data_IF_126986023643
#
_entry.id   IF_126986023643
#
_cell.length_a   1.000
_cell.length_b   1.000
_cell.length_c   1.000
_cell.angle_alpha   90.00
_cell.angle_beta   90.00
_cell.angle_gamma   90.00
#
_symmetry.space_group_name_H-M   'P 1'
#
loop_
_entity.id
_entity.type
_entity.pdbx_description
1 polymer ?
#
# COMPACT_ATOMS: atom_id res chain seq x y z
N UNK A 1 25.36 39.95 4.25
CA UNK A 1 25.15 39.53 2.77
C UNK A 1 25.85 38.52 2.91
N UNK A 2 27.29 38.10 3.34
CA UNK A 2 28.11 37.58 2.86
C UNK A 2 27.66 35.80 3.57
N UNK A 3 27.03 36.34 4.97
CA UNK A 3 26.64 35.01 6.12
C UNK A 3 25.26 35.14 5.14
N UNK A 4 24.54 35.54 4.59
CA UNK A 4 23.08 34.71 4.17
C UNK A 4 23.52 34.19 2.52
N UNK A 5 24.66 34.78 1.80
CA UNK A 5 24.67 33.75 0.80
C UNK A 5 25.67 32.64 0.88
N UNK A 6 26.35 32.19 1.94
CA UNK A 6 26.83 31.12 2.55
C UNK A 6 25.77 30.31 2.92
N UNK A 7 24.54 30.66 3.59
CA UNK A 7 23.44 29.72 4.05
C UNK A 7 23.13 29.38 2.26
N UNK A 8 22.22 30.39 1.96
CA UNK A 8 21.73 30.10 0.55
C UNK A 8 22.39 28.89 -0.33
N UNK A 9 23.29 29.11 -0.32
CA UNK A 9 24.62 27.97 -0.95
C UNK A 9 24.60 26.97 -0.15
N UNK A 10 24.38 26.51 0.53
CA UNK A 10 24.45 25.23 1.92
C UNK A 10 23.10 25.13 1.63
N UNK A 11 22.06 25.72 1.88
CA UNK A 11 20.76 24.94 1.33
C UNK A 11 20.17 24.62 -0.21
N UNK A 12 21.44 24.74 -1.20
CA UNK A 12 21.38 24.39 -2.29
C UNK A 12 22.42 23.12 -2.83
N UNK A 13 22.98 22.64 -1.49
CA UNK A 13 23.79 21.20 -1.70
C UNK A 13 22.66 20.08 -1.44
N UNK A 14 21.70 20.35 -1.10
CA UNK A 14 20.80 19.59 -0.51
C UNK A 14 20.35 18.27 -1.47
N UNK A 15 20.84 17.05 -1.77
CA UNK A 15 20.78 15.94 -2.76
C UNK A 15 19.06 15.68 -2.40
N UNK A 16 18.17 14.94 -3.37
CA UNK A 16 17.12 14.40 -3.56
C UNK A 16 17.44 13.10 -2.89
N UNK A 17 16.65 12.91 -1.97
CA UNK A 17 17.10 11.42 -0.78
C UNK A 17 15.89 10.63 -1.51
N UNK A 18 16.51 9.78 -2.37
CA UNK A 18 15.68 8.41 -3.11
C UNK A 18 14.43 7.81 -1.94
N UNK A 19 13.79 8.20 -1.73
CA UNK A 19 12.68 7.68 -0.92
C UNK A 19 11.78 6.46 -1.62
N UNK A 20 12.28 5.00 -1.79
CA UNK A 20 11.29 4.77 -2.47
C UNK A 20 10.37 4.19 -1.14
N UNK A 21 9.20 3.82 -2.18
CA UNK A 21 7.59 3.61 -1.20
C UNK A 21 7.90 1.91 -1.31
N UNK A 22 7.55 1.51 0.09
CA UNK A 22 7.37 -0.25 -0.08
C UNK A 22 5.43 -0.20 -0.48
N UNK A 23 5.66 -1.24 -1.16
CA UNK A 23 4.33 -1.30 -1.56
C UNK A 23 4.20 -2.97 -1.19
N UNK A 24 2.74 -3.71 -0.59
CA UNK A 24 2.05 -4.76 -0.24
C UNK A 24 1.08 -4.59 -0.76
N UNK A 25 0.32 -5.90 -1.43
CA UNK A 25 -1.07 -6.09 -1.15
C UNK A 25 -1.38 -7.82 -1.01
N UNK A 26 -2.25 -8.20 -0.83
CA UNK A 26 -2.73 -9.37 -0.66
C UNK A 26 -3.98 -9.55 -0.69
N UNK A 27 -4.73 -11.00 -1.67
CA UNK A 27 -5.47 -11.28 -1.60
C UNK A 27 -6.16 -13.07 -1.63
N UNK A 28 -7.00 -13.67 -1.69
CA UNK A 28 -7.69 -15.02 -1.88
C UNK A 28 -7.40 -15.71 -2.87
N UNK A 29 -6.65 -16.51 -2.35
CA UNK A 29 -6.65 -17.79 -3.93
C UNK A 29 -6.70 -19.05 -3.01
N UNK A 30 -7.80 -19.36 -3.61
CA UNK A 30 -9.22 -20.93 -3.15
C UNK A 30 -8.68 -20.35 -1.49
N UNK A 31 -7.87 -21.49 -0.49
CA UNK A 31 -7.94 -21.65 0.94
C UNK A 31 -7.19 -21.12 1.24
N UNK A 32 -6.00 -20.28 0.48
CA UNK A 32 -5.15 -19.54 1.09
C UNK A 32 -5.02 -18.18 0.47
N UNK A 33 -4.70 -17.11 1.88
CA UNK A 33 -3.93 -15.76 0.98
C UNK A 33 -2.90 -15.63 0.25
N UNK A 34 -2.18 -15.18 -0.70
CA UNK A 34 -1.62 -14.55 -1.46
C UNK A 34 -1.42 -13.42 -1.25
N UNK A 35 -0.28 -12.66 -1.13
CA UNK A 35 0.31 -11.32 -1.04
C UNK A 35 1.18 -11.19 -1.95
N UNK A 36 1.93 -10.12 -2.27
CA UNK A 36 2.75 -9.60 -2.90
C UNK A 36 3.58 -8.28 -1.88
N UNK A 37 4.67 -8.29 -2.14
CA UNK A 37 5.59 -7.17 -1.52
C UNK A 37 6.96 -6.73 -2.09
N UNK A 38 7.06 -5.26 -2.46
CA UNK A 38 7.49 -4.62 -3.19
C UNK A 38 7.93 -3.30 -2.81
N UNK A 39 8.99 -2.46 -3.91
CA UNK A 39 9.29 -1.44 -3.85
C UNK A 39 8.36 -0.75 -5.10
N UNK A 40 8.05 0.70 -4.70
CA UNK A 40 7.32 1.26 -5.93
C UNK A 40 7.91 1.43 -7.46
N UNK A 41 9.26 1.47 -7.54
CA UNK A 41 10.11 1.51 -8.40
C UNK A 41 9.99 -0.03 -8.95
N UNK A 42 9.50 -0.95 -8.62
CA UNK A 42 9.48 -2.50 -9.44
C UNK A 42 10.53 -3.01 -8.95
N UNK A 43 11.06 -3.06 -7.50
CA UNK A 43 12.20 -4.19 -6.88
C UNK A 43 11.23 -4.72 -6.71
N UNK A 44 11.25 -5.75 -6.12
CA UNK A 44 10.61 -7.34 -5.25
C UNK A 44 11.46 -7.30 -3.84
N UNK A 45 10.29 -7.86 -3.23
CA UNK A 45 11.28 -8.19 -1.47
C UNK A 45 11.95 -9.07 -1.76
N UNK A 46 13.05 -9.59 -1.39
CA UNK A 46 14.48 -10.59 -1.32
C UNK A 46 13.29 -11.56 -0.62
N UNK A 47 13.74 -12.42 -1.61
CA UNK A 47 13.51 -14.33 -1.43
C UNK A 47 13.85 -14.47 0.22
N UNK A 48 12.97 -15.60 0.88
CA UNK A 48 13.23 -15.38 2.32
C UNK A 48 12.69 -14.24 3.35
N UNK A 49 12.74 -13.14 3.05
CA UNK A 49 12.40 -12.15 3.97
C UNK A 49 10.75 -12.52 4.67
N UNK A 50 10.45 -12.24 6.05
CA UNK A 50 9.96 -12.78 6.74
C UNK A 50 8.37 -12.11 6.84
N UNK A 51 7.37 -12.37 6.64
CA UNK A 51 5.77 -12.14 6.75
C UNK A 51 5.45 -12.47 7.88
N UNK A 52 5.52 -11.70 8.71
CA UNK A 52 4.39 -11.87 10.13
C UNK A 52 3.21 -11.35 9.69
N UNK A 53 2.06 -12.45 10.41
CA UNK A 53 0.92 -12.42 10.55
C UNK A 53 0.20 -11.76 12.08
N UNK A 54 -0.70 -10.89 11.97
CA UNK A 54 -0.77 -10.13 13.38
C UNK A 54 -2.28 -9.94 13.33
N UNK A 55 -3.00 -10.31 14.60
CA UNK A 55 -4.43 -9.57 15.07
C UNK A 55 -4.54 -8.39 14.77
N UNK A 56 -5.57 -7.42 15.06
CA UNK A 56 -5.63 -5.66 15.32
C UNK A 56 -4.72 -5.26 16.35
N UNK A 57 -4.75 -6.25 17.48
CA UNK A 57 -3.82 -5.99 18.73
C UNK A 57 -2.72 -6.59 18.65
N UNK A 58 -2.28 -6.53 17.66
CA UNK A 58 -0.59 -7.24 17.28
C UNK A 58 -0.04 -8.41 17.89
N UNK A 59 -1.34 -9.40 18.45
CA UNK A 59 -1.30 -10.62 18.76
C UNK A 59 -0.68 -11.76 17.47
N UNK A 60 0.62 -12.07 17.53
CA UNK A 60 0.68 -13.18 16.50
C UNK A 60 0.37 -14.29 16.25
N UNK A 61 -0.83 -14.49 15.30
CA UNK A 61 -1.29 -15.26 13.92
C UNK A 61 -0.30 -16.27 13.55
N UNK A 62 0.75 -16.17 12.40
CA UNK A 62 1.51 -17.32 12.08
C UNK A 62 2.79 -16.40 11.47
N UNK A 63 3.61 -16.82 10.90
CA UNK A 63 4.78 -16.73 10.10
C UNK A 63 4.49 -17.24 8.89
N UNK A 64 5.11 -16.56 7.41
CA UNK A 64 5.39 -17.28 6.53
C UNK A 64 6.83 -16.27 5.50
N UNK A 65 6.79 -16.80 4.49
CA UNK A 65 8.16 -16.20 3.97
C UNK A 65 8.06 -15.64 2.33
N UNK A 66 8.89 -14.69 2.04
CA UNK A 66 8.75 -14.19 0.75
C UNK A 66 9.25 -15.61 -0.64
N UNK A 67 8.63 -15.98 -1.16
CA UNK A 67 9.40 -16.74 -2.16
C UNK A 67 9.73 -15.87 -3.58
N UNK A 68 9.72 -16.56 -4.62
CA UNK A 68 9.34 -16.21 -5.71
C UNK A 68 8.75 -14.85 -6.52
N UNK A 69 9.30 -13.79 -7.33
CA UNK A 69 8.41 -12.68 -7.97
C UNK A 69 7.77 -11.43 -6.42
N UNK A 70 8.67 -11.68 -5.65
CA UNK A 70 8.27 -11.08 -4.27
C UNK A 70 6.90 -11.52 -3.28
N UNK A 71 5.95 -12.36 -3.99
CA UNK A 71 5.00 -13.67 -3.42
C UNK A 71 5.20 -14.00 -1.97
N UNK A 72 4.10 -13.91 -1.37
CA UNK A 72 4.20 -14.71 -0.17
C UNK A 72 3.07 -15.84 -0.19
N UNK A 73 2.85 -16.92 0.52
CA UNK A 73 1.20 -17.51 0.91
C UNK A 73 1.29 -17.55 2.26
N UNK A 74 0.27 -17.83 2.92
CA UNK A 74 -0.67 -17.67 4.20
C UNK A 74 -1.44 -18.36 4.07
N UNK A 75 -1.43 -19.88 4.83
CA UNK A 75 -3.22 -20.36 4.94
C UNK A 75 -3.69 -19.70 6.95
N UNK A 76 -4.91 -18.71 6.17
CA UNK A 76 -5.41 -18.43 7.62
C UNK A 76 -6.40 -19.49 8.45
N UNK A 77 -5.99 -19.95 9.52
CA UNK A 77 -6.68 -20.33 10.72
C UNK A 77 -8.31 -19.75 11.04
N UNK A 78 -8.33 -18.58 11.19
CA UNK A 78 -9.33 -17.72 12.35
C UNK A 78 -9.92 -16.66 11.29
N UNK A 79 -11.19 -16.51 11.48
CA UNK A 79 -11.95 -15.39 10.59
C UNK A 79 -11.93 -14.36 11.49
N UNK A 80 -10.87 -13.69 11.29
CA UNK A 80 -10.49 -12.30 12.03
C UNK A 80 -9.40 -11.56 10.86
N UNK A 81 -9.60 -10.13 10.94
CA UNK A 81 -8.49 -9.19 10.31
C UNK A 81 -7.03 -9.62 10.89
N UNK A 82 -6.25 -9.73 9.24
CA UNK A 82 -4.99 -10.08 9.68
C UNK A 82 -4.26 -9.09 9.03
N UNK A 83 -3.64 -8.45 9.92
CA UNK A 83 -2.39 -7.76 9.78
C UNK A 83 -1.15 -8.12 9.03
N UNK A 84 -0.74 -8.36 7.67
CA UNK A 84 0.46 -8.65 7.08
C UNK A 84 1.71 -7.28 7.70
N UNK A 85 2.97 -7.89 8.18
CA UNK A 85 4.12 -7.05 7.91
C UNK A 85 5.32 -7.65 7.58
N UNK A 86 6.13 -6.95 7.12
CA UNK A 86 7.40 -7.16 6.37
C UNK A 86 8.57 -6.37 6.46
N UNK A 87 9.06 -6.50 7.15
CA UNK A 87 10.47 -5.52 7.17
C UNK A 87 11.87 -6.13 6.08
N UNK A 88 11.67 -5.34 5.24
CA UNK A 88 12.75 -5.01 3.84
C UNK A 88 14.36 -4.41 4.15
N UNK A 89 14.12 -4.21 5.78
CA UNK A 89 15.72 -3.47 6.13
C UNK A 89 15.62 -1.64 6.00
N UNK A 90 16.41 -1.04 6.80
CA UNK A 90 16.80 0.67 6.10
C UNK A 90 15.12 1.47 6.60
N UNK A 91 14.47 0.46 7.29
CA UNK A 91 13.05 1.06 7.75
C UNK A 91 11.95 0.89 7.03
N UNK A 92 12.10 0.23 5.45
CA UNK A 92 11.65 -0.28 4.75
C UNK A 92 10.48 -1.46 5.38
N UNK A 93 9.38 -1.15 6.17
CA UNK A 93 8.65 -1.78 6.64
C UNK A 93 7.09 -2.08 5.94
N UNK A 94 6.67 -2.90 5.23
CA UNK A 94 5.24 -3.05 4.79
C UNK A 94 4.51 -3.73 5.96
N UNK A 95 3.07 -2.46 5.86
CA UNK A 95 2.06 -3.47 6.54
C UNK A 95 0.51 -3.02 5.77
N UNK A 96 0.32 -4.49 5.63
CA UNK A 96 -1.05 -4.42 5.14
C UNK A 96 -2.32 -5.50 5.77
N UNK A 97 -3.60 -4.33 6.05
CA UNK A 97 -4.64 -5.08 7.04
C UNK A 97 -5.65 -5.68 5.70
N UNK A 98 -5.64 -7.11 5.96
CA UNK A 98 -7.04 -7.77 5.20
C UNK A 98 -8.63 -8.13 6.11
N UNK A 99 -9.30 -7.05 6.05
CA UNK A 99 -10.46 -7.64 6.63
C UNK A 99 -11.05 -9.22 6.38
N UNK A 100 -12.22 -8.92 7.38
CA UNK A 100 -12.31 -10.66 7.26
C UNK A 100 -13.47 -11.07 6.24
N UNK A 101 -14.45 -9.84 5.28
CA UNK A 101 -14.77 -9.88 4.46
C UNK A 101 -13.82 -10.29 3.24
N UNK A 102 -12.49 -10.28 2.96
CA UNK A 102 -12.10 -10.43 2.08
C UNK A 102 -11.04 -11.97 2.34
N UNK A 103 -11.50 -12.28 3.38
CA UNK A 103 -10.69 -13.20 3.67
C UNK A 103 -11.37 -14.80 3.23
N UNK A 104 -10.38 -16.24 2.90
CA UNK A 104 -11.29 -17.25 2.32
C UNK A 104 -12.27 -17.51 3.14
N UNK A 105 -13.58 -18.03 1.85
CA UNK A 105 -14.89 -18.62 1.93
C UNK A 105 -14.89 -19.46 3.12
N UNK A 106 -13.80 -20.29 3.07
CA UNK A 106 -13.62 -21.15 4.29
C UNK A 106 -13.65 -21.14 5.74
N UNK A 107 -13.57 -20.28 5.88
CA UNK A 107 -13.38 -19.49 7.12
C UNK A 107 -14.55 -18.75 7.76
N UNK A 108 -15.59 -18.43 6.87
CA UNK A 108 -16.25 -17.59 7.04
C UNK A 108 -17.85 -18.05 7.91
N UNK A 109 -17.79 -19.63 8.18
CA UNK A 109 -18.79 -20.13 8.36
C UNK A 109 -19.43 -20.81 7.86
N UNK A 110 -19.70 -21.90 7.94
CA UNK A 110 -20.94 -23.12 7.19
C UNK A 110 -22.34 -22.30 7.22
N UNK A 111 -22.66 -22.62 6.54
CA UNK A 111 -24.24 -22.45 6.17
C UNK A 111 -24.79 -23.84 6.19
N UNK A 112 -24.77 -24.69 7.39
CA UNK A 112 -25.32 -26.08 7.48
C UNK A 112 -25.96 -26.46 5.94
N UNK A 113 -25.50 -27.42 4.83
CA UNK A 113 -26.42 -28.26 3.94
C UNK A 113 -27.78 -29.08 4.72
N UNK A 114 -28.68 -28.31 4.15
CA UNK A 114 -30.01 -28.93 4.65
C UNK A 114 -30.13 -29.96 3.64
N UNK A 115 -29.84 -30.99 3.59
CA UNK A 115 -29.52 -32.27 2.85
C UNK A 115 -31.18 -32.44 2.54
N UNK A 116 -31.57 -32.53 1.37
CA UNK A 116 -33.09 -32.97 0.69
C UNK A 116 -31.79 -33.71 -0.71
N UNK A 117 -32.20 -35.30 -0.75
CA UNK A 117 -31.35 -36.17 -1.36
C UNK A 117 -31.84 -35.73 -3.19
N UNK A 118 -31.00 -35.14 -3.77
CA UNK A 118 -31.20 -35.49 -5.28
C UNK A 118 -30.22 -35.68 -5.84
N UNK A 119 -30.06 -36.60 -6.21
CA UNK A 119 -29.11 -37.29 -7.30
C UNK A 119 -28.59 -36.65 -8.65
N UNK A 120 -27.91 -36.23 -9.37
CA UNK A 120 -27.55 -36.37 -10.97
C UNK A 120 -26.61 -34.69 -10.84
N UNK A 121 -25.54 -34.94 -12.11
CA UNK A 121 -24.91 -33.23 -12.27
C UNK A 121 -23.84 -33.40 -11.23
N UNK A 122 -22.66 -33.91 -11.27
CA UNK A 122 -21.62 -34.13 -10.94
C UNK A 122 -19.57 -33.59 -11.40
N UNK A 123 -19.98 -33.06 -12.43
CA UNK A 123 -19.26 -32.76 -13.58
C UNK A 123 -18.98 -31.44 -14.15
N UNK A 124 -20.34 -30.44 -14.16
CA UNK A 124 -20.45 -29.53 -14.53
C UNK A 124 -19.84 -27.85 -13.08
N UNK A 125 -20.11 -28.34 -11.98
CA UNK A 125 -19.83 -27.61 -11.02
C UNK A 125 -18.17 -27.16 -10.70
N UNK A 126 -17.43 -28.64 -11.13
CA UNK A 126 -16.39 -28.38 -10.63
C UNK A 126 -15.08 -27.96 -11.40
N UNK A 127 -15.63 -28.15 -13.14
CA UNK A 127 -15.33 -27.52 -14.51
C UNK A 127 -15.18 -25.74 -14.19
N UNK A 128 -16.45 -25.24 -13.83
CA UNK A 128 -16.69 -23.73 -13.27
C UNK A 128 -16.19 -23.14 -12.83
N UNK A 129 -15.41 -24.57 -11.25
CA UNK A 129 -14.75 -23.45 -9.85
C UNK A 129 -13.45 -23.63 -10.56
N UNK A 130 -13.12 -24.59 -11.03
CA UNK A 130 -11.27 -24.32 -11.99
C UNK A 130 -11.12 -23.29 -13.31
N UNK A 131 -12.31 -23.14 -13.72
CA UNK A 131 -12.54 -22.26 -15.02
C UNK A 131 -12.34 -20.60 -14.12
N UNK A 132 -12.96 -20.16 -13.41
CA UNK A 132 -13.19 -19.52 -12.30
C UNK A 132 -11.84 -19.21 -11.67
N UNK A 133 -10.95 -19.77 -11.35
CA UNK A 133 -9.49 -20.00 -10.50
C UNK A 133 -9.09 -19.30 -11.70
N UNK A 134 -8.69 -20.17 -12.94
CA UNK A 134 -8.23 -20.04 -14.12
C UNK A 134 -8.14 -18.31 -14.51
N UNK A 135 -9.13 -18.28 -14.69
CA UNK A 135 -9.68 -16.87 -14.94
C UNK A 135 -9.27 -15.85 -14.14
N UNK A 136 -9.59 -16.04 -12.70
CA UNK A 136 -8.70 -15.30 -11.41
C UNK A 136 -7.37 -15.05 -11.94
N UNK A 137 -7.09 -15.92 -11.89
CA UNK A 137 -5.39 -15.87 -11.94
C UNK A 137 -4.87 -15.22 -12.79
N UNK A 138 -5.21 -15.44 -14.73
CA UNK A 138 -5.06 -14.61 -15.49
C UNK A 138 -5.39 -13.00 -15.52
N UNK A 139 -6.49 -12.60 -14.74
CA UNK A 139 -6.66 -11.13 -15.02
C UNK A 139 -5.88 -10.76 -13.89
N UNK A 140 -5.32 -11.67 -12.84
CA UNK A 140 -4.58 -11.32 -12.03
C UNK A 140 -3.05 -10.58 -12.48
N UNK A 141 -2.72 -11.57 -13.20
CA UNK A 141 -1.19 -11.31 -13.93
C UNK A 141 -1.08 -9.57 -15.32
N UNK A 142 -2.87 -9.80 -15.54
CA UNK A 142 -2.82 -8.80 -16.05
C UNK A 142 -2.93 -7.53 -15.23
N UNK A 143 -3.59 -7.08 -14.18
CA UNK A 143 -3.96 -6.10 -13.12
C UNK A 143 -2.53 -5.65 -12.42
N UNK A 144 -2.04 -6.72 -12.25
CA UNK A 144 -0.54 -6.68 -11.27
C UNK A 144 0.45 -5.64 -12.10
N UNK A 145 0.70 -5.58 -13.33
CA UNK A 145 2.02 -4.41 -13.95
C UNK A 145 0.84 -3.16 -13.69
N UNK A 146 -0.61 -3.18 -13.81
CA UNK A 146 -1.03 -1.73 -13.58
C UNK A 146 -1.52 -1.34 -12.27
N UNK A 147 -1.68 -2.06 -11.09
CA UNK A 147 -1.21 -1.40 -9.88
C UNK A 147 -0.21 -0.83 -9.47
N UNK A 148 1.28 -1.54 -10.21
CA UNK A 148 2.81 -0.80 -10.03
C UNK A 148 2.56 0.01 -10.84
N UNK A 149 2.32 0.36 -11.74
CA UNK A 149 2.26 1.81 -12.50
C UNK A 149 1.19 2.50 -12.06
N UNK A 150 0.15 2.75 -11.59
CA UNK A 150 -0.35 3.57 -10.67
C UNK A 150 0.16 4.21 -9.52
N UNK A 151 0.83 3.20 -8.79
CA UNK A 151 1.57 3.61 -7.27
C UNK A 151 3.14 4.35 -8.15
N UNK A 152 3.53 4.13 -9.23
CA UNK A 152 4.64 5.16 -9.69
C UNK A 152 3.79 6.45 -9.81
N UNK A 153 3.13 6.31 -10.44
CA UNK A 153 2.11 7.78 -10.91
C UNK A 153 2.26 8.77 -9.85
N UNK A 154 1.47 7.51 -8.56
CA UNK A 154 1.40 8.53 -6.98
C UNK A 154 2.09 8.69 -6.38
N UNK A 155 3.52 8.07 -6.48
CA UNK A 155 4.89 9.03 -5.80
C UNK A 155 5.38 9.83 -6.47
N UNK A 156 5.61 10.54 -7.93
CA UNK A 156 5.44 11.61 -8.40
C UNK A 156 5.14 12.54 -7.50
N UNK A 157 5.44 13.11 -6.77
CA UNK A 157 5.21 14.19 -5.34
C UNK A 157 5.06 15.71 -6.57
N UNK A 158 3.74 15.93 -6.49
CA UNK A 158 3.16 16.84 -7.46
C UNK A 158 3.83 17.92 -6.99
N UNK A 159 5.11 18.73 -7.68
CA UNK A 159 6.01 19.47 -7.17
C UNK A 159 5.26 21.04 -7.56
N UNK A 160 3.99 21.46 -8.42
CA UNK A 160 2.96 22.36 -8.29
C UNK A 160 2.38 22.28 -7.25
N UNK A 161 1.87 21.39 -6.31
CA UNK A 161 1.34 21.66 -5.12
C UNK A 161 2.02 21.97 -4.35
N UNK A 162 3.02 21.45 -4.22
CA UNK A 162 4.13 22.01 -3.07
C UNK A 162 4.79 23.65 -3.11
N UNK A 163 4.98 23.85 -4.56
CA UNK A 163 5.35 25.35 -4.83
C UNK A 163 4.19 26.25 -5.07
N UNK A 164 2.97 25.77 -5.14
CA UNK A 164 1.33 26.35 -5.05
C UNK A 164 1.16 26.62 -3.54
N UNK A 165 1.72 25.52 -2.63
CA UNK A 165 1.36 25.60 -1.09
C UNK A 165 2.45 26.91 -0.41
N UNK A 166 3.59 26.52 -1.17
CA UNK A 166 4.61 27.93 -1.12
C UNK A 166 3.85 29.05 -1.15
N UNK A 167 3.44 29.55 -2.36
CA UNK A 167 3.15 30.59 -3.16
C UNK A 167 2.16 30.97 -2.35
N UNK A 168 1.11 30.20 -1.85
CA UNK A 168 0.21 30.61 -0.86
C UNK A 168 0.36 31.32 0.37
N UNK A 169 1.52 30.52 1.06
CA UNK A 169 1.92 31.25 2.31
C UNK A 169 2.76 32.45 1.73
N UNK A 170 3.55 32.59 1.08
CA UNK A 170 4.28 33.92 0.59
C UNK A 170 3.57 35.12 0.20
N UNK A 171 2.15 34.73 -0.03
CA UNK A 171 1.26 35.50 -1.07
C UNK A 171 0.26 36.04 0.03
N UNK A 172 -0.41 35.23 0.93
CA UNK A 172 -1.16 35.65 1.73
C UNK A 172 -0.20 36.64 2.95
N UNK A 173 1.34 36.20 3.43
CA UNK A 173 2.14 37.03 4.33
C UNK A 173 2.67 38.30 3.93
N UNK A 174 2.38 38.10 2.44
CA UNK A 174 2.73 39.43 1.54
C UNK A 174 1.51 40.41 1.78
N UNK A 175 0.82 40.09 1.37
CA UNK A 175 -0.58 40.62 1.40
C UNK A 175 -0.97 41.33 2.90
N UNK A 176 -0.52 40.53 4.29
CA UNK A 176 -0.72 41.00 5.34
C UNK A 176 0.33 42.19 5.89
N UNK A 177 1.86 41.79 5.27
CA UNK A 177 2.47 42.84 5.31
C UNK A 177 2.52 44.25 4.89
N UNK A 178 2.07 44.01 3.57
CA UNK A 178 1.32 44.97 2.90
C UNK A 178 0.63 46.22 3.44
N UNK A 179 -0.69 45.79 3.91
CA UNK A 179 -1.53 46.22 4.32
C UNK A 179 -0.90 46.76 5.58
N UNK A 180 -0.27 45.90 6.69
CA UNK A 180 0.25 46.45 7.98
C UNK A 180 1.27 47.66 7.25
N UNK A 181 1.79 47.55 6.50
CA UNK A 181 3.03 49.01 6.10
C UNK A 181 1.91 50.14 6.25
N UNK A 182 0.65 50.21 5.27
CA UNK A 182 0.06 50.84 4.70
C UNK A 182 -1.13 51.86 6.18
N UNK A 183 -1.39 50.66 6.77
CA UNK A 183 -2.08 51.18 8.21
C UNK A 183 -1.18 51.87 9.13
N UNK A 184 0.44 51.29 9.02
CA UNK A 184 1.52 52.12 9.65
C UNK A 184 1.80 53.55 9.56
N UNK A 185 1.43 53.89 8.06
CA UNK A 185 1.75 54.66 7.44
C UNK A 185 0.40 56.06 7.96
N UNK A 186 -0.80 55.63 7.77
CA UNK A 186 -1.98 56.47 7.85
C UNK A 186 -2.18 56.81 9.34
N UNK A 187 -1.45 56.00 10.64
CA UNK A 187 -1.25 56.60 11.91
C UNK A 187 -0.58 57.52 12.60
N UNK A 188 0.72 57.73 11.77
CA UNK A 188 1.57 58.85 12.02
C UNK A 188 1.59 59.73 11.32
N UNK A 189 0.64 60.28 10.87
CA UNK A 189 0.46 61.64 10.17
C UNK A 189 -0.40 61.62 11.74
#
# INVERSE_FOLDING_TARGET
MRKFLVLIALLALTTPADAHKVIASAWTDGADIEGEVGLSNGDVALEGTAVEVFDLDDNLLGETKIGKEGLFRFTPTKAIPHKFRANLGAGHVATLIMQVDELPDHLKGETAPVQTPSQSTDQSVAVSGDMQKLVAKAVRKEIQPLRKEIASYKEKNDLQTIMGGIGYILGLTGIAFYMAARCKEKKGE
#
